data_IF_884223571215
#
_entry.id   IF_884223571215
#
_cell.length_a   1.000
_cell.length_b   1.000
_cell.length_c   1.000
_cell.angle_alpha   90.00
_cell.angle_beta   90.00
_cell.angle_gamma   90.00
#
_symmetry.space_group_name_H-M   'P 1'
#
loop_
_entity.id
_entity.type
_entity.pdbx_description
1 polymer ?
#
# COMPACT_ATOMS: atom_id res chain seq x y z
N UNK A 1 -3.22 13.35 28.16
CA UNK A 1 -4.01 13.38 27.97
C UNK A 1 -4.17 11.91 28.60
N UNK A 2 -5.56 11.53 28.54
CA UNK A 2 -5.57 9.77 28.70
C UNK A 2 -5.19 9.23 26.97
N UNK A 3 -4.61 8.67 27.08
CA UNK A 3 -4.42 8.33 25.27
C UNK A 3 -5.49 6.75 25.78
N UNK A 4 -6.51 6.86 25.22
CA UNK A 4 -7.52 5.78 25.06
C UNK A 4 -7.13 4.92 24.02
N UNK A 5 -6.81 3.69 24.45
CA UNK A 5 -6.45 2.70 23.48
C UNK A 5 -7.49 2.74 22.31
N UNK A 6 -6.77 2.99 21.04
CA UNK A 6 -7.71 2.81 19.49
C UNK A 6 -8.38 1.58 19.68
N UNK A 7 -9.49 1.45 19.24
CA UNK A 7 -10.49 0.60 19.13
C UNK A 7 -11.04 0.71 17.56
N UNK A 8 -10.99 -0.40 17.10
CA UNK A 8 -11.44 -0.75 15.84
C UNK A 8 -12.45 -0.41 15.58
N UNK A 9 -13.26 0.00 14.55
CA UNK A 9 -14.38 0.74 14.10
C UNK A 9 -15.79 -0.33 14.38
N UNK A 10 -17.04 0.36 14.50
CA UNK A 10 -18.31 -0.38 14.76
C UNK A 10 -18.00 -1.35 12.89
N UNK A 11 -18.16 -2.88 13.08
CA UNK A 11 -18.64 -3.70 12.24
C UNK A 11 -17.34 -3.92 11.26
N UNK A 12 -16.16 -3.68 11.97
CA UNK A 12 -14.68 -4.18 11.48
C UNK A 12 -14.82 -5.70 11.47
N UNK A 13 -14.06 -6.23 9.75
CA UNK A 13 -13.60 -7.46 9.09
C UNK A 13 -13.07 -8.14 10.17
N UNK A 14 -12.08 -7.45 10.80
CA UNK A 14 -10.82 -7.81 11.50
C UNK A 14 -10.77 -8.24 13.14
N UNK A 15 -10.36 -9.21 13.13
CA UNK A 15 -9.94 -9.42 14.48
C UNK A 15 -10.01 -8.43 15.16
N UNK A 16 -10.19 -8.31 16.44
CA UNK A 16 -9.48 -7.07 17.41
C UNK A 16 -8.21 -6.87 17.76
N UNK A 17 -7.62 -7.72 17.99
CA UNK A 17 -6.36 -7.65 18.08
C UNK A 17 -5.00 -7.76 16.96
N UNK A 18 -5.91 -8.06 15.83
CA UNK A 18 -5.08 -8.21 14.63
C UNK A 18 -5.73 -7.04 13.91
N UNK A 19 -6.65 -6.45 14.21
CA UNK A 19 -6.47 -4.73 13.64
C UNK A 19 -5.76 -4.05 14.32
N UNK A 20 -5.35 -3.83 15.68
CA UNK A 20 -4.80 -3.44 16.43
C UNK A 20 -3.23 -3.05 16.40
N UNK A 21 -2.55 -4.15 15.90
CA UNK A 21 -1.75 -4.88 15.39
C UNK A 21 -1.28 -4.00 13.76
N UNK A 22 -2.34 -4.18 12.88
CA UNK A 22 -2.49 -3.91 11.72
C UNK A 22 -2.17 -1.91 11.73
N UNK A 23 -3.15 -1.68 12.62
CA UNK A 23 -3.60 -0.19 12.70
C UNK A 23 -2.06 0.69 13.78
N UNK A 24 -1.06 -0.02 14.10
CA UNK A 24 0.16 0.33 14.34
C UNK A 24 1.22 0.49 13.28
N UNK A 25 0.98 0.54 11.74
CA UNK A 25 1.83 -0.02 10.55
C UNK A 25 1.47 1.11 10.23
N UNK A 26 1.85 1.44 9.39
CA UNK A 26 2.34 2.79 8.29
C UNK A 26 1.59 2.06 6.91
N UNK A 27 0.21 2.72 6.31
CA UNK A 27 -0.58 1.94 4.85
C UNK A 27 -0.45 3.18 4.09
N UNK A 28 -0.15 2.96 2.77
CA UNK A 28 -0.82 4.25 1.77
C UNK A 28 -2.47 4.24 1.79
N UNK A 29 -3.32 5.41 1.64
CA UNK A 29 -4.35 5.40 1.66
C UNK A 29 -4.64 6.68 0.22
N UNK A 30 -3.96 7.25 -0.28
CA UNK A 30 -3.84 7.71 -1.56
C UNK A 30 -2.93 8.27 -1.94
N UNK A 31 -2.81 8.49 -3.46
CA UNK A 31 -1.72 9.27 -4.16
C UNK A 31 -1.64 11.10 -3.76
N UNK A 32 -0.64 11.27 -3.50
CA UNK A 32 -0.59 12.79 -3.31
C UNK A 32 -1.01 13.47 -4.43
N UNK A 33 -1.06 13.04 -5.80
CA UNK A 33 -1.45 14.08 -6.60
C UNK A 33 -3.30 13.60 -6.64
N UNK A 34 -3.52 12.84 -6.16
CA UNK A 34 -4.92 12.72 -5.73
C UNK A 34 -5.75 14.34 -4.90
N UNK A 35 -4.91 14.91 -4.41
CA UNK A 35 -5.29 15.36 -3.38
C UNK A 35 -5.41 17.08 -3.10
N UNK A 36 -5.12 17.38 -4.70
CA UNK A 36 -5.35 19.12 -4.89
C UNK A 36 -7.22 19.02 -5.37
N UNK A 37 -7.51 19.87 -4.34
CA UNK A 37 -8.88 20.66 -4.35
C UNK A 37 -9.98 19.73 -3.48
N UNK A 38 -11.28 18.78 -3.95
CA UNK A 38 -11.67 18.33 -2.44
C UNK A 38 -11.27 17.81 -1.64
N UNK A 39 -12.14 17.25 -0.68
CA UNK A 39 -11.49 16.43 0.30
C UNK A 39 -11.76 15.20 -0.40
N UNK A 40 -10.52 14.29 -0.06
CA UNK A 40 -10.27 12.52 -0.56
C UNK A 40 -11.35 11.59 0.68
N UNK A 41 -12.15 11.08 0.07
CA UNK A 41 -12.27 9.95 0.60
C UNK A 41 -11.51 8.43 0.12
N UNK A 42 -11.26 7.88 1.91
CA UNK A 42 -10.34 6.32 2.01
C UNK A 42 -10.84 5.51 3.27
N UNK A 43 -10.59 5.01 2.53
CA UNK A 43 -10.88 3.29 3.96
C UNK A 43 -9.98 2.68 4.21
N UNK A 44 -9.61 2.31 5.79
CA UNK A 44 -8.26 1.58 5.83
C UNK A 44 -8.70 0.79 7.19
N UNK A 45 -8.46 -0.49 7.08
CA UNK A 45 -8.88 -1.35 8.46
C UNK A 45 -10.59 -1.08 8.75
N UNK A 46 -11.37 -1.09 7.80
CA UNK A 46 -12.75 -0.62 7.43
C UNK A 46 -12.68 1.06 8.45
N UNK A 47 -12.29 1.91 8.48
CA UNK A 47 -11.88 2.91 9.22
C UNK A 47 -12.29 3.83 7.97
N UNK A 48 -13.16 4.79 8.25
CA UNK A 48 -13.39 6.16 7.17
C UNK A 48 -13.03 6.98 7.26
N UNK A 49 -11.72 7.54 6.21
CA UNK A 49 -10.90 8.39 6.84
C UNK A 49 -11.47 9.76 5.55
N UNK A 50 -11.24 10.63 5.49
CA UNK A 50 -11.05 12.30 4.77
C UNK A 50 -9.72 12.59 5.04
N UNK A 51 -8.97 13.12 3.68
CA UNK A 51 -7.92 13.42 3.69
C UNK A 51 -7.73 14.82 3.23
N UNK A 52 -7.40 15.77 3.12
CA UNK A 52 -7.21 17.10 2.61
C UNK A 52 -5.95 17.69 2.62
N UNK A 53 -5.64 18.96 2.09
CA UNK A 53 -4.84 19.54 2.65
C UNK A 53 -5.20 20.93 3.21
N UNK A 54 -4.27 21.79 4.66
CA UNK A 54 -4.06 22.95 4.69
C UNK A 54 -2.26 23.44 4.44
N UNK A 55 -2.48 24.69 3.86
CA UNK A 55 -1.16 25.28 3.78
C UNK A 55 -0.31 24.32 3.64
N UNK A 56 -0.47 23.50 2.29
CA UNK A 56 0.80 22.35 2.24
C UNK A 56 -0.12 21.27 2.37
N UNK A 57 -0.18 21.40 4.19
CA UNK A 57 0.40 19.63 4.50
C UNK A 57 -0.96 19.05 4.54
N UNK A 58 -0.62 17.75 4.60
CA UNK A 58 -1.38 17.04 4.90
C UNK A 58 -2.20 16.35 5.29
N UNK A 59 -3.30 16.30 5.97
CA UNK A 59 -4.14 16.03 6.89
C UNK A 59 -5.48 14.75 7.24
N UNK A 60 -4.96 14.09 7.18
CA UNK A 60 -5.62 12.41 7.43
C UNK A 60 -6.69 12.44 8.92
N UNK A 61 -7.94 12.22 8.83
CA UNK A 61 -8.93 12.21 9.66
C UNK A 61 -9.95 11.47 9.79
N UNK A 62 -10.67 11.13 10.67
CA UNK A 62 -11.89 10.06 10.58
C UNK A 62 -13.06 11.06 10.20
N UNK A 63 -13.68 9.99 8.82
CA UNK A 63 -14.26 10.91 7.91
C UNK A 63 -15.67 11.05 8.83
N UNK A 64 -15.75 11.81 9.97
CA UNK A 64 -16.97 11.88 11.19
C UNK A 64 -16.90 13.29 11.74
N UNK A 65 -17.83 14.45 11.48
CA UNK A 65 -18.26 15.66 12.18
C UNK A 65 -18.24 15.08 13.60
N UNK A 66 -17.43 15.69 14.48
CA UNK A 66 -17.69 15.03 15.79
C UNK A 66 -19.29 16.01 16.58
N UNK A 67 -19.89 16.82 15.75
CA UNK A 67 -21.02 17.87 16.43
C UNK A 67 -22.37 16.59 16.06
N UNK A 68 -22.60 16.07 14.94
CA UNK A 68 -23.59 15.55 14.05
C UNK A 68 -23.86 13.69 13.35
N UNK A 69 -22.23 13.57 13.25
CA UNK A 69 -21.58 12.54 12.83
C UNK A 69 -21.49 12.51 11.14
N UNK A 70 -21.91 13.72 10.85
CA UNK A 70 -21.88 13.65 9.04
C UNK A 70 -20.34 13.64 8.66
N UNK A 71 -20.44 12.89 7.13
CA UNK A 71 -19.32 13.23 6.56
C UNK A 71 -18.34 13.76 6.25
N UNK A 72 -17.13 14.33 6.54
CA UNK A 72 -16.61 15.76 6.01
C UNK A 72 -16.03 15.32 4.60
N UNK A 73 -16.05 14.55 4.08
CA UNK A 73 -15.23 14.37 2.74
C UNK A 73 -16.83 15.01 2.06
N UNK A 74 -18.09 15.01 2.22
CA UNK A 74 -19.20 15.80 1.88
C UNK A 74 -19.08 17.33 2.07
N UNK A 75 -18.27 17.84 2.75
CA UNK A 75 -17.63 19.05 2.73
C UNK A 75 -16.95 19.59 1.68
N UNK A 76 -16.03 20.50 2.06
CA UNK A 76 -14.65 21.48 1.48
C UNK A 76 -13.82 22.08 2.42
N UNK A 77 -12.86 22.03 1.95
CA UNK A 77 -11.62 22.75 2.37
C UNK A 77 -11.21 24.31 2.18
N UNK A 78 -11.15 24.99 3.09
CA UNK A 78 -10.42 26.55 3.34
C UNK A 78 -8.77 26.67 3.78
N UNK A 79 -8.48 27.24 3.15
CA UNK A 79 -7.41 27.78 4.13
C UNK A 79 -6.72 27.43 5.37
N UNK A 80 -8.09 28.04 6.09
CA UNK A 80 -7.63 27.07 7.35
C UNK A 80 -8.39 26.26 8.50
N UNK A 81 -8.63 25.49 7.11
CA UNK A 81 -9.34 24.09 7.49
C UNK A 81 -10.61 23.09 6.81
N UNK A 82 -10.98 22.25 7.61
CA UNK A 82 -12.33 21.29 6.61
C UNK A 82 -13.23 22.23 7.21
N UNK A 83 -13.94 22.02 6.31
CA UNK A 83 -15.65 23.13 6.67
C UNK A 83 -16.54 21.38 6.76
N UNK A 84 -17.42 21.11 7.68
CA UNK A 84 -18.60 20.78 8.08
C UNK A 84 -19.70 21.12 6.74
N UNK A 85 -19.93 20.46 5.79
CA UNK A 85 -20.98 20.38 4.95
C UNK A 85 -22.94 20.75 5.91
N UNK A 86 -22.85 20.14 6.86
CA UNK A 86 -24.02 20.37 7.68
C UNK A 86 -24.65 21.72 8.13
N UNK A 87 -23.36 22.47 9.12
CA UNK A 87 -23.23 23.62 10.19
C UNK A 87 -22.40 24.75 9.50
N UNK A 88 -21.69 24.25 8.78
CA UNK A 88 -20.28 25.44 8.63
C UNK A 88 -19.36 25.14 9.60
N UNK A 89 -19.27 23.94 11.12
CA UNK A 89 -18.13 24.06 11.68
C UNK A 89 -17.04 23.84 10.98
N UNK A 90 -15.96 24.78 10.69
CA UNK A 90 -14.71 24.30 10.23
C UNK A 90 -13.39 24.04 11.29
N UNK A 91 -12.37 22.84 11.21
CA UNK A 91 -11.85 22.04 11.70
C UNK A 91 -10.23 22.54 11.26
N UNK A 92 -9.19 22.79 11.97
CA UNK A 92 -8.06 23.17 12.04
C UNK A 92 -7.02 21.91 11.29
N UNK A 93 -6.15 22.42 11.29
CA UNK A 93 -4.72 21.70 11.44
C UNK A 93 -5.04 20.52 12.21
N UNK A 94 -4.72 21.59 13.53
CA UNK A 94 -4.56 20.11 14.48
C UNK A 94 -5.78 19.51 15.25
N UNK A 95 -7.17 19.61 14.22
CA UNK A 95 -8.52 18.89 14.40
C UNK A 95 -9.58 19.83 15.41
N UNK A 96 -8.58 20.97 15.78
CA UNK A 96 -9.78 21.84 16.29
C UNK A 96 -10.86 22.62 15.66
N UNK A 97 -11.98 22.45 16.35
CA UNK A 97 -13.16 23.34 15.85
C UNK A 97 -12.29 24.54 16.05
N UNK A 98 -12.50 25.98 14.85
CA UNK A 98 -12.27 26.63 14.77
C UNK A 98 -13.39 28.02 14.41
N UNK A 99 -14.21 27.99 13.58
CA UNK A 99 -15.56 28.17 13.90
C UNK A 99 -16.85 27.90 14.00
N UNK A 100 -17.42 28.51 14.21
CA UNK A 100 -18.85 27.89 14.48
C UNK A 100 -19.90 29.43 13.82
N UNK A 101 -20.09 29.22 13.04
CA UNK A 101 -20.99 30.22 11.98
C UNK A 101 -22.33 30.61 12.84
N UNK A 102 -22.99 29.94 13.36
CA UNK A 102 -24.15 30.05 14.38
C UNK A 102 -23.82 30.79 15.30
N UNK A 103 -23.16 31.05 16.04
CA UNK A 103 -22.35 31.85 17.02
C UNK A 103 -21.25 32.00 17.00
N UNK A 104 -20.92 33.47 16.39
CA UNK A 104 -19.42 33.85 16.48
C UNK A 104 -19.05 34.08 17.53
N UNK A 105 -17.88 34.63 18.43
CA UNK A 105 -17.62 34.99 19.25
C UNK A 105 -17.88 34.11 20.55
N UNK A 106 -18.46 33.33 20.65
CA UNK A 106 -19.11 31.95 21.68
C UNK A 106 -17.72 30.96 21.92
N UNK A 107 -17.15 30.57 23.31
CA UNK A 107 -16.26 29.57 23.29
C UNK A 107 -16.60 28.31 22.83
N UNK A 108 -15.72 27.53 21.84
CA UNK A 108 -15.81 26.48 21.32
C UNK A 108 -15.42 25.38 21.66
N UNK A 109 -16.94 24.81 21.98
CA UNK A 109 -16.50 23.11 23.03
C UNK A 109 -15.50 22.19 22.82
N UNK A 110 -14.72 22.25 23.70
CA UNK A 110 -13.36 21.38 23.93
C UNK A 110 -13.33 20.10 22.99
N UNK A 111 -15.07 19.71 22.82
CA UNK A 111 -15.77 18.59 22.18
C UNK A 111 -15.73 18.18 20.67
N UNK A 112 -15.66 19.48 20.56
CA UNK A 112 -15.69 19.70 18.89
C UNK A 112 -14.10 19.40 18.49
N UNK A 113 -13.78 18.26 18.51
CA UNK A 113 -12.17 17.79 17.79
C UNK A 113 -12.51 16.55 16.93
N UNK A 114 -11.46 16.40 16.12
CA UNK A 114 -11.29 15.82 15.32
C UNK A 114 -10.54 14.43 15.77
N UNK A 115 -10.47 13.75 14.82
CA UNK A 115 -9.58 12.50 15.71
C UNK A 115 -8.73 12.26 14.55
N UNK A 116 -7.69 12.67 14.71
CA UNK A 116 -6.23 12.94 13.06
C UNK A 116 -5.49 11.93 13.86
N UNK A 117 -5.30 11.26 12.40
CA UNK A 117 -3.74 10.47 12.01
C UNK A 117 -2.72 10.45 12.07
N UNK A 118 -1.86 9.82 12.37
CA UNK A 118 -0.36 10.22 11.82
C UNK A 118 -0.28 9.95 10.30
N UNK A 119 0.73 11.06 9.60
CA UNK A 119 0.79 11.35 8.13
C UNK A 119 2.09 11.72 7.71
N UNK A 120 2.39 10.95 6.61
CA UNK A 120 3.24 10.53 5.55
C UNK A 120 3.32 11.01 4.32
N UNK A 121 4.35 11.82 3.97
CA UNK A 121 4.40 11.86 2.60
C UNK A 121 5.39 11.60 1.89
N UNK A 122 5.33 10.35 0.91
CA UNK A 122 5.99 9.68 0.78
C UNK A 122 5.96 8.62 -0.36
N UNK A 123 7.13 8.79 -1.59
CA UNK A 123 7.06 7.64 -2.64
C UNK A 123 5.52 8.21 -3.78
N UNK A 124 5.01 9.83 -3.78
CA UNK A 124 4.00 9.62 -4.01
C UNK A 124 2.95 9.89 -3.52
N UNK A 125 2.80 8.80 -2.24
CA UNK A 125 1.87 8.18 -1.33
C UNK A 125 1.61 8.92 -0.34
N UNK A 126 0.37 9.11 0.16
CA UNK A 126 0.08 9.49 1.71
C UNK A 126 -0.48 8.32 2.26
N UNK A 127 0.66 8.33 3.23
CA UNK A 127 0.70 7.29 4.24
C UNK A 127 -0.11 7.67 5.50
N UNK A 128 -0.54 6.56 5.92
CA UNK A 128 -1.25 7.00 7.89
C UNK A 128 -1.05 5.66 8.51
N UNK A 129 -0.79 5.75 9.71
CA UNK A 129 -1.10 4.50 11.20
C UNK A 129 -2.07 5.34 11.71
N UNK A 130 -2.93 4.14 12.25
CA UNK A 130 -4.20 4.83 12.56
C UNK A 130 -4.12 4.42 14.12
N UNK A 131 -3.14 3.89 14.71
CA UNK A 131 -2.63 3.83 16.20
C UNK A 131 -1.14 3.51 16.20
N UNK A 132 -0.13 4.84 15.72
CA UNK A 132 1.15 5.07 16.07
C UNK A 132 1.48 5.20 17.46
N UNK A 133 2.11 5.31 18.11
CA UNK A 133 3.04 5.79 19.03
C UNK A 133 3.36 7.22 18.41
N UNK A 134 2.61 8.15 18.55
CA UNK A 134 3.41 9.50 18.22
C UNK A 134 4.91 10.15 18.49
N UNK A 135 5.37 9.25 19.80
CA UNK A 135 6.69 9.70 20.62
C UNK A 135 7.72 8.72 19.54
N UNK A 136 7.20 7.82 19.03
CA UNK A 136 8.32 6.43 18.30
C UNK A 136 7.43 5.91 17.48
N UNK A 137 7.16 6.31 16.57
CA UNK A 137 6.53 6.10 15.30
C UNK A 137 7.16 4.76 14.38
N UNK A 138 5.92 3.65 14.09
CA UNK A 138 7.28 2.52 13.32
C UNK A 138 7.85 3.40 11.87
N UNK A 139 9.08 2.40 11.13
CA UNK A 139 10.14 3.01 10.01
C UNK A 139 9.08 2.86 9.26
N UNK A 140 8.63 4.08 8.32
CA UNK A 140 8.07 3.62 7.16
C UNK A 140 8.86 2.69 6.24
N UNK A 141 8.22 2.08 5.29
CA UNK A 141 8.45 1.35 4.14
C UNK A 141 9.63 1.57 3.44
N UNK A 142 10.78 0.94 3.20
CA UNK A 142 11.50 2.03 2.17
C UNK A 142 11.66 1.44 0.34
N UNK A 143 11.64 2.33 -0.08
CA UNK A 143 11.69 2.25 -1.30
C UNK A 143 13.19 2.41 -2.19
N UNK A 144 13.88 1.73 -3.16
CA UNK A 144 15.19 2.24 -3.42
C UNK A 144 15.40 2.83 -4.24
N UNK A 145 16.39 3.80 -4.56
CA UNK A 145 16.54 4.59 -5.76
C UNK A 145 15.60 5.74 -6.04
N UNK A 146 14.25 6.00 -5.25
CA UNK A 146 13.31 6.74 -5.40
C UNK A 146 13.40 8.11 -5.41
N UNK A 147 14.91 8.54 -5.03
CA UNK A 147 15.47 10.01 -4.45
C UNK A 147 16.25 10.27 -5.85
N UNK A 148 17.41 9.22 -6.26
CA UNK A 148 18.10 9.54 -6.76
C UNK A 148 18.09 9.88 -8.09
N UNK A 149 19.04 10.65 -8.64
CA UNK A 149 19.58 11.53 -9.75
C UNK A 149 19.65 10.61 -10.83
N UNK A 150 18.74 11.29 -11.89
CA UNK A 150 18.38 10.36 -13.12
C UNK A 150 17.19 9.16 -12.89
N UNK A 151 16.48 8.58 -11.95
CA UNK A 151 15.84 7.71 -11.98
C UNK A 151 14.01 8.85 -11.73
N UNK A 152 13.04 8.51 -13.14
CA UNK A 152 12.06 8.62 -13.06
C UNK A 152 11.05 8.48 -12.29
N UNK A 153 10.28 9.26 -11.49
CA UNK A 153 8.90 8.56 -10.78
C UNK A 153 7.78 8.62 -11.39
N UNK A 154 7.39 7.26 -11.06
CA UNK A 154 5.74 7.17 -11.81
C UNK A 154 5.16 6.50 -10.60
N UNK A 155 3.56 7.15 -10.81
CA UNK A 155 2.88 6.63 -9.57
C UNK A 155 1.76 6.00 -10.37
N UNK A 156 1.47 4.22 -10.81
CA UNK A 156 0.42 4.27 -11.29
C UNK A 156 -1.13 4.92 -10.62
N UNK A 157 -2.19 4.82 -10.90
CA UNK A 157 -3.20 4.98 -10.86
C UNK A 157 -3.73 3.45 -9.88
N UNK A 158 -4.25 4.02 -8.63
CA UNK A 158 -4.37 3.12 -7.73
C UNK A 158 -5.71 2.09 -8.27
N UNK A 159 -5.56 0.77 -7.60
CA UNK A 159 -7.17 -0.25 -8.13
C UNK A 159 -7.44 -1.20 -6.80
N UNK A 160 -8.62 -1.42 -6.70
CA UNK A 160 -9.05 -2.16 -5.86
C UNK A 160 -9.34 -3.90 -6.32
N UNK A 161 -8.43 -4.35 -5.48
CA UNK A 161 -8.85 -6.40 -5.09
C UNK A 161 -9.63 -6.76 -4.38
N UNK A 162 -10.21 -7.48 -4.95
CA UNK A 162 -11.13 -8.14 -4.09
C UNK A 162 -10.51 -9.47 -3.03
N UNK A 163 -9.72 -8.95 -2.15
CA UNK A 163 -8.62 -10.12 -2.06
C UNK A 163 -8.30 -9.10 -0.43
N UNK A 164 -7.98 -10.53 0.38
CA UNK A 164 -7.35 -9.88 1.38
C UNK A 164 -5.79 -9.61 1.04
N UNK A 165 -5.46 -8.15 1.81
CA UNK A 165 -3.96 -7.37 1.38
C UNK A 165 -2.83 -8.55 1.60
N UNK A 166 -3.05 -9.97 2.60
CA UNK A 166 -1.38 -10.73 2.50
C UNK A 166 -1.47 -11.33 1.47
N UNK A 167 -2.84 -12.04 0.64
CA UNK A 167 -2.80 -12.73 -0.69
C UNK A 167 -2.24 -12.09 -1.66
N UNK A 168 -2.50 -10.53 -1.58
CA UNK A 168 -1.67 -9.96 -2.83
C UNK A 168 -0.79 -9.77 -2.88
N UNK A 169 -0.21 -9.32 -1.47
CA UNK A 169 1.70 -9.52 -1.25
C UNK A 169 2.16 -10.78 -1.39
N UNK A 170 1.69 -12.02 -1.38
CA UNK A 170 1.90 -12.96 -1.68
C UNK A 170 2.15 -13.45 -2.97
N UNK A 171 1.01 -13.05 -3.97
CA UNK A 171 1.31 -12.90 -5.07
C UNK A 171 2.46 -12.72 -5.69
N UNK A 172 3.02 -11.66 -5.09
CA UNK A 172 3.62 -10.42 -5.69
C UNK A 172 5.01 -10.99 -5.67
N UNK A 173 4.92 -11.65 -4.50
CA UNK A 173 6.60 -12.59 -3.76
C UNK A 173 6.31 -13.41 -4.64
N UNK A 174 5.57 -14.26 -5.13
CA UNK A 174 5.41 -15.82 -5.72
C UNK A 174 6.02 -15.53 -7.42
N UNK A 175 7.18 -16.28 -8.14
CA UNK A 175 7.85 -16.48 -9.20
C UNK A 175 7.63 -17.30 -10.05
N UNK A 176 6.78 -18.35 -9.59
CA UNK A 176 6.44 -19.29 -10.26
C UNK A 176 5.60 -19.37 -11.03
N UNK A 177 4.40 -18.39 -10.64
CA UNK A 177 3.19 -18.40 -11.41
C UNK A 177 3.58 -16.94 -13.41
N UNK A 178 5.37 -16.68 -13.18
CA UNK A 178 5.36 -15.41 -13.97
C UNK A 178 4.97 -16.23 -15.58
N UNK A 179 5.21 -17.82 -15.58
CA UNK A 179 5.28 -18.33 -17.10
C UNK A 179 3.85 -18.73 -17.36
N UNK A 180 3.08 -18.34 -16.75
CA UNK A 180 1.75 -18.95 -16.62
C UNK A 180 0.41 -17.52 -16.53
N UNK A 181 0.56 -16.76 -16.02
CA UNK A 181 -0.35 -15.51 -15.63
C UNK A 181 -0.31 -14.38 -16.88
N UNK A 182 1.55 -14.45 -16.76
CA UNK A 182 2.03 -12.93 -17.48
C UNK A 182 2.36 -13.23 -19.05
N UNK A 183 1.95 -14.30 -19.62
CA UNK A 183 2.29 -14.53 -20.72
C UNK A 183 1.94 -13.47 -21.98
N UNK A 184 0.93 -12.85 -21.86
CA UNK A 184 0.26 -11.53 -22.78
C UNK A 184 1.04 -10.38 -22.74
N UNK A 185 1.88 -10.42 -21.17
CA UNK A 185 2.89 -8.89 -20.61
C UNK A 185 4.69 -9.29 -20.73
N UNK A 186 4.83 -9.86 -20.22
CA UNK A 186 6.51 -10.18 -19.57
C UNK A 186 6.85 -11.66 -19.79
N UNK A 187 6.31 -12.67 -19.46
CA UNK A 187 6.82 -13.65 -19.52
C UNK A 187 6.83 -14.00 -20.75
N UNK A 188 8.02 -15.82 -20.47
CA UNK A 188 7.88 -16.90 -21.46
C UNK A 188 7.55 -17.84 -20.94
N UNK A 189 6.50 -18.56 -21.64
CA UNK A 189 5.74 -19.55 -21.22
C UNK A 189 6.87 -20.78 -21.19
N UNK A 190 7.89 -20.80 -21.88
CA UNK A 190 8.93 -21.58 -22.21
C UNK A 190 9.76 -22.08 -20.97
N UNK A 191 10.05 -21.05 -20.36
CA UNK A 191 10.72 -21.09 -18.89
C UNK A 191 10.23 -20.78 -17.62
N UNK A 192 9.70 -22.17 -17.24
CA UNK A 192 8.51 -22.71 -16.07
C UNK A 192 9.94 -22.63 -14.91
N UNK A 193 10.57 -22.67 -14.99
CA UNK A 193 11.80 -23.49 -14.02
C UNK A 193 12.00 -22.33 -13.14
N UNK A 194 11.41 -22.02 -11.44
CA UNK A 194 12.10 -21.65 -10.58
C UNK A 194 13.53 -21.74 -10.10
N UNK A 195 14.66 -20.88 -10.32
CA UNK A 195 16.20 -21.45 -9.83
C UNK A 195 16.15 -21.23 -8.58
N UNK A 196 17.11 -21.83 -7.87
CA UNK A 196 17.34 -22.42 -6.34
C UNK A 196 17.29 -20.77 -5.99
N UNK A 197 16.83 -20.07 -4.95
CA UNK A 197 17.05 -18.82 -3.90
C UNK A 197 16.71 -18.82 -2.76
N UNK A 198 17.11 -18.04 -1.47
CA UNK A 198 16.75 -18.79 -0.11
C UNK A 198 16.88 -17.22 0.52
N UNK A 199 15.50 -16.60 0.71
CA UNK A 199 15.07 -15.43 1.82
C UNK A 199 16.04 -15.54 2.86
N UNK A 200 16.55 -14.01 3.02
CA UNK A 200 16.92 -14.09 4.37
C UNK A 200 16.51 -12.82 5.14
N UNK A 201 16.28 -13.16 6.76
CA UNK A 201 15.43 -12.13 7.55
C UNK A 201 16.14 -11.05 7.65
N UNK A 202 15.59 -9.88 7.90
CA UNK A 202 16.19 -8.36 8.36
C UNK A 202 14.92 -8.21 9.10
N UNK A 203 15.41 -6.95 10.28
CA UNK A 203 14.58 -6.53 11.09
C UNK A 203 13.12 -5.92 10.86
N UNK A 204 13.09 -5.76 9.01
CA UNK A 204 11.89 -5.49 8.91
C UNK A 204 11.19 -6.17 8.14
N UNK A 205 11.65 -7.26 7.98
CA UNK A 205 10.78 -8.39 7.28
C UNK A 205 11.91 -9.62 6.57
N UNK A 206 12.27 -9.24 5.01
CA UNK A 206 12.92 -10.25 4.59
C UNK A 206 13.79 -9.38 3.24
N UNK A 207 14.95 -10.00 2.68
CA UNK A 207 15.04 -9.71 1.06
C UNK A 207 15.34 -11.13 0.69
N UNK A 208 15.10 -11.31 -0.91
CA UNK A 208 15.46 -12.14 -1.60
C UNK A 208 16.15 -12.31 -3.18
N UNK A 209 17.17 -12.81 -3.60
CA UNK A 209 18.22 -12.31 -4.88
C UNK A 209 16.92 -14.01 -5.84
N UNK A 210 16.57 -13.32 -6.72
CA UNK A 210 16.10 -14.30 -7.57
C UNK A 210 16.57 -14.29 -9.33
N UNK A 211 17.53 -15.08 -9.83
CA UNK A 211 18.01 -14.77 -10.68
C UNK A 211 17.58 -15.31 -11.84
N UNK A 212 17.30 -14.95 -12.98
CA UNK A 212 16.14 -15.70 -14.13
C UNK A 212 17.18 -15.16 -15.62
N UNK A 213 16.85 -16.36 -16.72
CA UNK A 213 17.09 -15.77 -17.99
C UNK A 213 16.14 -15.44 -18.85
N UNK A 214 14.91 -14.64 -17.53
CA UNK A 214 13.72 -14.36 -18.31
C UNK A 214 14.10 -12.36 -18.25
N UNK A 215 13.41 -11.91 -18.90
CA UNK A 215 13.80 -10.11 -18.68
C UNK A 215 12.04 -10.48 -18.30
N UNK A 216 12.08 -8.86 -17.42
CA UNK A 216 10.41 -8.00 -17.26
C UNK A 216 10.31 -7.11 -18.34
N UNK A 217 10.41 -7.10 -19.57
CA UNK A 217 9.94 -6.04 -20.83
C UNK A 217 8.82 -6.86 -21.20
N UNK A 218 8.15 -5.83 -21.83
CA UNK A 218 7.20 -5.85 -23.09
C UNK A 218 7.68 -6.82 -24.09
N UNK A 219 7.64 -7.41 -25.23
CA UNK A 219 8.11 -7.91 -26.24
C UNK A 219 8.25 -7.35 -27.32
N UNK A 220 7.35 -6.23 -26.90
CA UNK A 220 7.35 -4.97 -28.30
C UNK A 220 8.26 -4.15 -27.65
N UNK A 221 9.38 -4.06 -26.57
CA UNK A 221 10.27 -3.28 -26.04
C UNK A 221 11.65 -3.53 -27.47
N UNK A 222 12.13 -2.47 -27.45
CA UNK A 222 13.24 -2.24 -28.46
C UNK A 222 14.49 -3.03 -27.53
N UNK A 223 14.14 -2.41 -26.06
CA UNK A 223 14.99 -3.34 -24.99
C UNK A 223 15.58 -4.62 -25.18
N UNK A 224 16.62 -4.89 -25.83
CA UNK A 224 17.29 -6.19 -25.46
C UNK A 224 18.97 -6.57 -24.81
N UNK A 225 18.62 -7.56 -24.10
CA UNK A 225 19.71 -7.94 -23.10
C UNK A 225 20.58 -8.72 -23.98
N UNK A 226 21.68 -8.95 -24.10
CA UNK A 226 22.68 -10.00 -24.51
C UNK A 226 22.77 -10.83 -24.30
N UNK A 227 22.91 -12.00 -25.33
CA UNK A 227 22.72 -14.06 -25.05
C UNK A 227 23.07 -14.12 -23.82
N UNK A 228 22.31 -14.73 -23.25
CA UNK A 228 23.08 -15.42 -21.39
C UNK A 228 23.43 -14.31 -20.24
N UNK A 229 22.11 -13.30 -20.78
CA UNK A 229 22.16 -12.24 -19.32
C UNK A 229 21.50 -12.80 -18.55
N UNK A 230 21.94 -12.88 -17.23
CA UNK A 230 21.14 -12.95 -16.19
C UNK A 230 20.37 -11.89 -15.44
N UNK A 231 19.21 -12.38 -15.43
CA UNK A 231 18.45 -11.13 -14.89
C UNK A 231 18.46 -11.26 -12.62
N UNK A 232 18.88 -10.47 -12.69
CA UNK A 232 18.52 -10.54 -11.09
C UNK A 232 17.52 -9.74 -10.50
N UNK A 233 16.06 -10.60 -9.94
CA UNK A 233 15.67 -9.51 -9.16
C UNK A 233 15.16 -9.59 -7.48
N UNK A 234 15.59 -8.51 -7.31
CA UNK A 234 15.50 -8.10 -6.14
C UNK A 234 14.37 -7.80 -5.02
N UNK A 235 13.87 -8.76 -4.15
CA UNK A 235 12.97 -8.12 -3.42
C UNK A 235 13.27 -8.25 -2.21
N UNK A 236 12.33 -6.62 -1.91
CA UNK A 236 12.32 -6.45 -0.35
C UNK A 236 11.11 -6.51 0.41
N UNK A 237 10.95 -7.25 1.08
CA UNK A 237 9.73 -7.76 1.88
C UNK A 237 9.70 -6.74 3.57
N UNK A 238 8.94 -6.14 3.19
CA UNK A 238 8.16 -4.72 4.65
C UNK A 238 7.01 -5.41 5.10
N UNK A 239 7.14 -6.13 6.33
CA UNK A 239 5.69 -6.47 6.93
C UNK A 239 5.28 -5.28 7.49
N UNK A 240 3.91 -5.30 7.05
CA UNK A 240 2.83 -6.88 6.95
C UNK A 240 2.65 -6.59 5.32
N UNK A 241 2.49 -5.44 4.64
CA UNK A 241 2.14 -5.27 3.60
C UNK A 241 2.79 -4.63 2.31
N UNK A 242 3.48 -4.55 2.40
CA UNK A 242 4.22 -3.48 1.63
C UNK A 242 5.31 -4.47 1.33
N UNK A 243 6.23 -4.38 -0.61
CA UNK A 243 6.86 -5.24 -1.02
C UNK A 243 7.77 -4.38 -2.07
N UNK A 244 8.93 -4.41 -2.00
CA UNK A 244 9.69 -3.60 -3.50
C UNK A 244 10.48 -4.66 -4.21
N UNK A 245 10.34 -4.61 -5.48
CA UNK A 245 11.23 -5.49 -6.32
C UNK A 245 12.01 -4.47 -7.13
N UNK A 246 13.38 -4.66 -7.45
CA UNK A 246 14.62 -4.09 -7.85
C UNK A 246 14.95 -5.11 -9.24
N UNK A 247 14.72 -4.38 -10.55
CA UNK A 247 14.91 -5.53 -11.53
C UNK A 247 16.15 -5.02 -12.07
N UNK A 248 17.41 -5.91 -12.45
CA UNK A 248 18.43 -5.36 -12.92
C UNK A 248 18.57 -5.72 -14.16
N UNK A 249 19.18 -4.79 -15.19
CA UNK A 249 18.93 -4.79 -16.32
C UNK A 249 20.71 -4.69 -16.70
N UNK A 250 20.27 -4.75 -17.83
CA UNK A 250 21.77 -4.37 -18.62
C UNK A 250 22.25 -2.99 -18.28
N UNK A 251 23.92 -2.97 -18.36
CA UNK A 251 24.48 -1.18 -18.56
C UNK A 251 23.68 -0.85 -16.91
N UNK A 252 23.66 -1.23 -16.11
CA UNK A 252 23.27 -0.46 -14.90
C UNK A 252 21.65 0.11 -14.92
N UNK A 253 20.89 -0.34 -16.06
CA UNK A 253 19.50 0.11 -15.99
C UNK A 253 18.73 -0.87 -14.77
N UNK A 254 18.08 -0.08 -14.32
CA UNK A 254 16.95 -0.61 -12.87
C UNK A 254 15.77 -0.31 -13.08
N UNK A 255 14.86 -1.25 -12.92
CA UNK A 255 13.21 -0.77 -12.27
C UNK A 255 12.91 -0.80 -11.43
N UNK A 256 12.74 -0.43 -10.26
CA UNK A 256 12.17 -1.09 -9.08
C UNK A 256 10.56 -0.46 -8.87
N UNK A 257 10.32 -1.51 -8.39
CA UNK A 257 8.12 -1.40 -8.14
C UNK A 257 8.30 -1.70 -6.75
N UNK A 258 7.32 -0.75 -6.44
CA UNK A 258 6.70 -1.28 -4.80
C UNK A 258 5.48 -1.71 -4.81
N UNK A 259 4.68 -2.65 -4.52
CA UNK A 259 3.72 -3.46 -4.18
C UNK A 259 3.30 -2.63 -2.72
N UNK A 260 2.51 -1.75 -2.35
CA UNK A 260 2.25 -1.37 -1.15
C UNK A 260 0.57 -1.87 -1.18
N UNK A 261 0.19 -2.94 -0.51
CA UNK A 261 -1.28 -3.31 -0.44
C UNK A 261 -1.70 -2.96 0.58
N UNK A 262 -2.93 -1.97 0.82
CA UNK A 262 -3.63 -1.09 2.09
C UNK A 262 -4.89 -2.16 2.45
N UNK A 263 -4.54 -2.42 3.55
CA UNK A 263 -6.26 -3.07 3.46
C UNK A 263 -7.33 -2.11 3.53
N UNK A 264 -8.22 -2.23 2.86
CA UNK A 264 -9.38 -1.23 3.33
C UNK A 264 -10.47 -2.27 3.90
N UNK A 265 -10.65 -3.14 3.92
CA UNK A 265 -11.18 -4.14 4.74
C UNK A 265 -10.12 -5.82 4.72
N UNK A 266 -10.67 -6.66 5.59
CA UNK A 266 -10.38 -8.19 5.25
C UNK A 266 -10.77 -8.78 4.08
N UNK A 267 -11.47 -8.28 2.87
CA UNK A 267 -11.85 -8.81 1.88
C UNK A 267 -11.59 -7.93 0.67
N UNK A 268 -10.96 -6.81 0.97
CA UNK A 268 -10.80 -5.65 -0.13
C UNK A 268 -9.12 -5.13 0.12
N UNK A 269 -8.65 -5.20 -0.56
CA UNK A 269 -7.35 -4.44 -1.16
C UNK A 269 -7.22 -3.12 -1.87
N UNK A 270 -6.34 -2.16 -1.38
CA UNK A 270 -6.51 -0.92 -2.31
C UNK A 270 -4.87 -1.12 -2.55
N UNK A 271 -4.47 -0.99 -4.28
CA UNK A 271 -3.05 -1.57 -4.36
C UNK A 271 -2.34 0.02 -4.33
N UNK A 272 -1.57 0.69 -3.80
CA UNK A 272 -0.73 1.32 -4.63
C UNK A 272 0.86 1.10 -5.25
N UNK A 273 1.17 1.64 -6.54
CA UNK A 273 2.40 1.08 -7.25
C UNK A 273 3.27 2.20 -7.66
N UNK A 274 3.70 2.68 -6.67
CA UNK A 274 5.11 3.91 -7.10
C UNK A 274 6.14 2.88 -7.73
N UNK A 275 6.87 3.63 -8.91
CA UNK A 275 7.77 3.05 -9.69
C UNK A 275 8.90 4.20 -10.34
N UNK A 276 10.40 3.40 -9.85
CA UNK A 276 11.23 4.32 -10.31
C UNK A 276 12.30 3.47 -11.39
N UNK A 277 12.37 4.51 -12.60
CA UNK A 277 13.26 3.95 -13.38
C UNK A 277 14.62 4.72 -14.07
N UNK A 278 15.52 4.21 -14.49
CA UNK A 278 17.02 5.46 -14.85
C UNK A 278 16.76 5.18 -16.60
N UNK A 279 16.15 4.15 -17.47
CA UNK A 279 15.94 4.16 -18.51
C UNK A 279 14.99 4.06 -19.52
N UNK A 280 14.61 4.31 -20.49
CA UNK A 280 13.41 4.51 -21.18
C UNK A 280 12.43 5.81 -21.01
N UNK A 281 13.66 6.61 -20.60
CA UNK A 281 13.05 8.25 -19.64
C UNK A 281 12.45 9.12 -20.41
N UNK A 282 12.02 8.51 -21.96
CA UNK A 282 11.44 9.33 -23.31
C UNK A 282 10.25 8.43 -23.38
N UNK A 283 9.62 7.24 -22.85
CA UNK A 283 8.42 6.87 -23.03
C UNK A 283 7.62 7.44 -22.29
N UNK A 284 6.32 7.32 -22.54
CA UNK A 284 5.25 8.54 -22.07
C UNK A 284 4.78 7.26 -20.94
N UNK A 285 4.27 8.38 -19.87
CA UNK A 285 3.95 7.85 -18.59
C UNK A 285 2.89 7.23 -18.84
N UNK A 286 1.49 7.43 -19.40
CA UNK A 286 0.60 6.75 -19.97
C UNK A 286 0.64 5.40 -20.38
N UNK A 287 2.09 5.16 -21.13
CA UNK A 287 2.16 3.56 -21.65
C UNK A 287 2.76 2.94 -20.56
N UNK A 288 3.48 3.35 -19.77
CA UNK A 288 4.20 2.66 -18.34
C UNK A 288 2.74 2.52 -17.31
N UNK A 289 1.77 3.46 -17.30
CA UNK A 289 0.51 3.07 -16.49
C UNK A 289 -0.09 1.91 -17.20
N UNK A 290 -0.50 1.91 -18.46
CA UNK A 290 -1.08 1.03 -19.58
C UNK A 290 -0.34 -0.76 -19.19
N UNK A 291 0.81 -0.65 -19.44
CA UNK A 291 1.36 -1.88 -19.27
C UNK A 291 1.22 -2.39 -18.27
N UNK A 292 1.82 -1.71 -16.78
CA UNK A 292 1.64 -2.21 -15.01
C UNK A 292 0.32 -2.79 -15.28
N UNK A 293 -0.71 -1.68 -15.40
CA UNK A 293 -2.09 -1.68 -14.85
C UNK A 293 -2.57 -3.37 -15.81
N UNK A 294 -2.61 -4.29 -16.76
CA UNK A 294 -2.91 -4.98 -17.54
C UNK A 294 -1.86 -6.48 -16.72
N UNK A 295 -0.23 -6.34 -16.21
CA UNK A 295 0.40 -7.17 -15.55
C UNK A 295 -0.58 -7.26 -14.19
N UNK A 296 -0.88 -6.28 -13.31
CA UNK A 296 -1.88 -6.48 -12.24
C UNK A 296 -3.20 -6.83 -12.29
N UNK A 297 -4.09 -6.25 -13.44
CA UNK A 297 -5.24 -7.14 -13.86
C UNK A 297 -4.99 -8.43 -13.95
N UNK A 298 -4.09 -9.55 -14.50
CA UNK A 298 -3.95 -10.61 -14.28
C UNK A 298 -3.27 -11.35 -13.50
N UNK A 299 -2.87 -10.57 -12.11
CA UNK A 299 -2.43 -11.24 -10.53
C UNK A 299 -3.88 -11.09 -10.05
N UNK A 300 -4.83 -9.99 -10.27
CA UNK A 300 -5.84 -9.55 -9.64
C UNK A 300 -7.11 -10.57 -9.71
N UNK A 301 -7.48 -11.28 -11.50
CA UNK A 301 -8.02 -12.20 -11.32
C UNK A 301 -7.84 -13.54 -10.15
N UNK A 302 -6.59 -14.07 -9.95
CA UNK A 302 -6.05 -15.40 -9.65
C UNK A 302 -6.04 -15.14 -8.41
N UNK A 303 -5.54 -13.69 -7.48
CA UNK A 303 -5.67 -13.60 -5.98
C UNK A 303 -7.44 -13.25 -5.72
N UNK A 304 -8.45 -12.40 -6.75
CA UNK A 304 -9.79 -12.74 -6.09
C UNK A 304 -10.70 -14.09 -6.19
N UNK A 305 -9.79 -15.36 -7.12
CA UNK A 305 -10.19 -16.66 -7.00
C UNK A 305 -9.87 -17.51 -6.15
N UNK A 306 -8.80 -17.26 -5.01
CA UNK A 306 -8.25 -17.81 -4.37
C UNK A 306 -9.18 -18.05 -2.74
N UNK A 307 -8.71 -19.63 -2.47
CA UNK A 307 -9.66 -20.33 -1.55
C UNK A 307 -8.54 -21.19 -0.19
N UNK A 308 -8.78 -20.59 0.83
CA UNK A 308 -9.79 -19.53 1.53
C UNK A 308 -9.58 -18.21 0.94
N UNK A 309 -10.05 -17.43 1.30
CA UNK A 309 -10.26 -15.87 0.63
C UNK A 309 -8.92 -15.22 1.47
N UNK A 310 -8.60 -15.83 3.00
CA UNK A 310 -7.70 -15.21 3.75
C UNK A 310 -6.19 -15.88 3.53
N UNK A 311 -5.30 -15.55 4.13
CA UNK A 311 -3.99 -16.00 3.57
C UNK A 311 -3.80 -17.06 4.95
N UNK A 312 -3.52 -18.35 5.08
CA UNK A 312 -3.43 -19.48 6.06
C UNK A 312 -1.83 -19.22 6.69
N UNK A 313 -1.93 -18.66 7.84
CA UNK A 313 -0.54 -18.17 8.70
C UNK A 313 -0.34 -19.98 9.23
N UNK A 314 -0.81 -20.83 9.59
CA UNK A 314 -0.20 -22.06 9.48
C UNK A 314 -0.25 -22.77 8.21
N UNK A 315 0.79 -23.49 8.33
CA UNK A 315 1.66 -23.81 6.53
C UNK A 315 1.25 -25.47 6.40
N UNK A 316 0.79 -26.07 7.56
CA UNK A 316 0.49 -27.00 7.28
C UNK A 316 -1.28 -27.41 6.43
N UNK A 317 -2.05 -25.71 6.43
CA UNK A 317 -3.11 -25.81 6.13
C UNK A 317 -3.39 -25.60 4.17
N UNK A 318 -2.15 -25.76 3.72
CA UNK A 318 -1.68 -25.84 2.08
C UNK A 318 -0.93 -26.07 1.97
N UNK A 319 -0.51 -26.89 0.56
CA UNK A 319 0.55 -27.67 0.35
C UNK A 319 1.52 -26.74 -0.48
N UNK A 320 2.90 -26.80 0.30
CA UNK A 320 4.52 -25.55 -0.29
C UNK A 320 4.94 -26.34 -1.60
N UNK A 321 5.14 -25.77 -2.45
CA UNK A 321 6.38 -26.10 -2.78
C UNK A 321 7.72 -25.56 -3.35
N UNK A 322 8.55 -26.56 -3.63
CA UNK A 322 9.77 -25.70 -3.46
C UNK A 322 10.29 -24.35 -4.08
N UNK A 323 9.95 -23.93 -4.63
CA UNK A 323 9.39 -22.58 -5.21
C UNK A 323 8.73 -21.37 -4.19
N UNK A 324 8.10 -22.08 -3.49
CA UNK A 324 7.01 -20.75 -2.35
C UNK A 324 8.28 -20.44 -1.30
N UNK A 325 9.65 -20.07 -1.28
CA UNK A 325 10.30 -19.78 -0.63
C UNK A 325 9.88 -18.61 0.17
N UNK A 326 9.73 -17.45 -0.62
CA UNK A 326 9.53 -16.27 -0.27
C UNK A 326 7.75 -16.18 0.37
N UNK A 327 7.19 -16.91 -0.12
CA UNK A 327 5.71 -16.93 0.78
C UNK A 327 5.73 -17.58 1.81
N UNK A 328 6.64 -18.79 2.03
CA UNK A 328 7.03 -19.42 3.31
C UNK A 328 7.52 -18.18 4.04
N UNK A 329 8.81 -17.52 3.83
CA UNK A 329 9.21 -16.39 4.40
C UNK A 329 8.56 -15.36 4.80
N UNK A 330 7.51 -14.77 4.44
CA UNK A 330 6.39 -13.97 4.69
C UNK A 330 5.28 -14.78 5.49
N UNK A 331 4.90 -15.42 5.37
CA UNK A 331 3.47 -16.14 6.70
C UNK A 331 4.67 -16.49 7.95
N UNK A 332 5.65 -16.60 8.22
CA UNK A 332 6.24 -16.96 9.29
C UNK A 332 6.88 -15.78 9.81
N UNK A 333 6.84 -14.78 9.01
CA UNK A 333 6.91 -12.86 9.15
C UNK A 333 6.23 -12.42 10.20
N UNK A 334 4.76 -12.64 9.33
CA UNK A 334 3.41 -12.54 9.58
C UNK A 334 3.18 -13.03 11.32
N UNK A 335 3.26 -14.17 11.29
CA UNK A 335 2.91 -14.75 12.70
C UNK A 335 4.35 -14.78 13.59
N UNK A 336 5.59 -14.42 13.20
CA UNK A 336 6.25 -13.76 13.98
C UNK A 336 5.55 -11.97 15.00
N UNK A 337 5.21 -11.40 13.55
CA UNK A 337 4.38 -10.35 14.37
C UNK A 337 2.98 -10.32 15.08
N UNK A 338 2.73 -11.93 15.27
CA UNK A 338 1.54 -11.87 16.55
C UNK A 338 0.17 -12.02 15.76
N UNK A 339 0.72 -12.32 14.64
CA UNK A 339 -0.58 -12.03 13.33
C UNK A 339 -1.58 -13.85 14.22
N UNK A 340 -2.93 -13.72 14.57
CA UNK A 340 -3.86 -15.16 14.75
C UNK A 340 -3.69 -15.94 13.42
N UNK A 341 -5.08 -16.29 13.13
CA UNK A 341 -5.71 -17.66 12.15
C UNK A 341 -6.82 -16.84 11.35
N UNK A 342 -7.02 -15.60 12.04
CA UNK A 342 -8.10 -14.89 10.99
C UNK A 342 -8.14 -14.54 10.00
N UNK A 343 -6.68 -14.63 9.36
CA UNK A 343 -6.45 -14.34 7.88
C UNK A 343 -6.80 -16.03 7.15
N UNK A 344 -7.51 -16.78 7.53
CA UNK A 344 -8.80 -17.74 7.14
C UNK A 344 -9.52 -17.75 6.70
N UNK A 345 -10.23 -16.46 7.37
CA UNK A 345 -11.49 -16.06 6.58
C UNK A 345 -12.08 -16.00 5.55
#
# INVERSE_FOLDING_TARGET
>A
MKTTTPTPPAHCTFDPEDWLRLARCWHPVARACDIDGAPVKATLLDEQLVIYRIKGQVVVARDVCPHRGVPLTLGFHEEEGIVCPYHGLRFGEDGRCNRIPSSPGQPIPAKLHLTSFAVEERYGLIWTCLACDPDNPPPLPTMPHWDDAGFQQINCPAFEVKGFAGRQVEGFLDVAHFAWIHTDTFADPDNQQVPDYTPQETPFGFVADYWSSVGNYPASSDFRAPEGFQWLRHFEMHLPFTATLTIHFPADARLVIMNAASPVSSRVTRMFAPIARNFDLHVPVEDVHAFNLRVFEEDRLMVETQRPGGLPLDLTLEAHIPADRSSIAYRRGLKKMGFGDFFLV
#
